data_IF_869204997354
#
_entry.id   IF_869204997354
#
_cell.length_a   1.000
_cell.length_b   1.000
_cell.length_c   1.000
_cell.angle_alpha   90.00
_cell.angle_beta   90.00
_cell.angle_gamma   90.00
#
_symmetry.space_group_name_H-M   'P 1'
#
loop_
_entity.id
_entity.type
_entity.pdbx_description
1 polymer ?
#
# COMPACT_ATOMS: atom_id res chain seq x y z
N UNK A 1 -8.90 3.97 19.79
CA UNK A 1 -7.97 4.13 18.25
C UNK A 1 -9.12 3.46 17.25
N UNK A 2 -9.85 4.20 15.99
CA UNK A 2 -10.27 3.79 15.22
C UNK A 2 -9.55 2.15 14.23
N UNK A 3 -9.77 1.17 14.04
CA UNK A 3 -9.18 0.44 13.64
C UNK A 3 -9.16 0.72 12.38
N UNK A 4 -8.12 1.17 11.17
CA UNK A 4 -8.11 1.03 9.99
C UNK A 4 -7.22 -0.36 9.64
N UNK A 5 -7.26 -0.40 8.18
CA UNK A 5 -6.73 -1.06 7.49
C UNK A 5 -5.14 -0.79 7.03
N UNK A 6 -4.53 -1.32 6.91
CA UNK A 6 -3.03 -1.28 6.61
C UNK A 6 -2.57 -0.87 4.89
N UNK A 7 -1.99 0.02 4.03
CA UNK A 7 -2.00 -0.45 2.93
C UNK A 7 -1.67 -1.69 2.64
N UNK A 8 -1.39 -2.88 3.47
CA UNK A 8 -0.59 -4.37 2.42
C UNK A 8 -2.14 -4.84 2.63
N UNK A 9 -3.00 -4.76 4.13
CA UNK A 9 -4.26 -5.25 3.95
C UNK A 9 -5.36 -5.00 2.63
N UNK A 10 -5.66 -3.54 2.09
CA UNK A 10 -5.81 -2.83 1.71
C UNK A 10 -5.88 -3.28 -0.18
N UNK A 11 -4.67 -3.87 -0.34
CA UNK A 11 -3.95 -4.34 -1.54
C UNK A 11 -4.26 -5.81 -1.81
N UNK A 12 -4.17 -6.65 -0.62
CA UNK A 12 -4.56 -7.65 -0.51
C UNK A 12 -5.72 -8.06 -0.95
N UNK A 13 -6.70 -7.46 0.03
CA UNK A 13 -8.34 -7.56 0.08
C UNK A 13 -8.66 -7.13 -1.63
N UNK A 14 -8.57 -5.89 -2.60
CA UNK A 14 -8.54 -6.14 -3.91
C UNK A 14 -8.01 -6.88 -4.72
N UNK A 15 -7.06 -7.64 -4.55
CA UNK A 15 -6.68 -8.05 -5.00
C UNK A 15 -7.28 -9.65 -5.42
N UNK A 16 -7.61 -9.88 -3.82
CA UNK A 16 -8.98 -10.88 -3.54
C UNK A 16 -10.21 -11.19 -4.25
N UNK A 17 -10.45 -9.45 -4.25
CA UNK A 17 -12.17 -9.14 -4.44
C UNK A 17 -11.70 -9.59 -6.44
N UNK A 18 -10.74 -8.92 -6.79
CA UNK A 18 -10.91 -8.86 -8.59
C UNK A 18 -10.87 -10.10 -8.89
N UNK A 19 -9.52 -10.72 -8.35
CA UNK A 19 -10.05 -12.42 -8.46
C UNK A 19 -11.59 -13.09 -8.42
N UNK A 20 -12.16 -12.58 -7.15
CA UNK A 20 -13.24 -13.29 -7.15
C UNK A 20 -14.08 -12.44 -7.92
N UNK A 21 -14.49 -11.22 -8.37
CA UNK A 21 -15.10 -10.94 -9.42
C UNK A 21 -15.44 -11.74 -10.96
N UNK A 22 -13.47 -11.68 -11.04
CA UNK A 22 -13.44 -12.17 -12.32
C UNK A 22 -13.96 -13.92 -12.78
N UNK A 23 -13.95 -14.23 -11.49
CA UNK A 23 -14.03 -15.61 -11.33
C UNK A 23 -15.93 -16.08 -11.34
N UNK A 24 -16.34 -15.17 -10.82
CA UNK A 24 -17.87 -14.85 -10.90
C UNK A 24 -18.40 -14.48 -12.02
N UNK A 25 -17.82 -13.45 -13.09
CA UNK A 25 -18.16 -13.24 -14.29
C UNK A 25 -18.06 -14.44 -15.52
N UNK A 26 -16.90 -15.56 -15.11
CA UNK A 26 -17.01 -16.44 -16.06
C UNK A 26 -18.23 -17.85 -15.81
N UNK A 27 -18.40 -17.60 -14.49
CA UNK A 27 -19.40 -18.18 -14.17
C UNK A 27 -20.99 -18.05 -14.20
N UNK A 28 -21.19 -17.23 -15.10
CA UNK A 28 -22.54 -16.04 -14.76
C UNK A 28 -23.37 -16.07 -13.36
N UNK A 29 -22.58 -16.13 -12.16
CA UNK A 29 -22.93 -16.52 -10.77
C UNK A 29 -23.31 -15.44 -10.63
N UNK A 30 -24.56 -15.18 -9.51
CA UNK A 30 -25.23 -13.61 -9.14
C UNK A 30 -24.08 -13.56 -8.05
N UNK A 31 -23.63 -12.47 -7.95
CA UNK A 31 -22.77 -11.58 -6.84
C UNK A 31 -23.51 -11.39 -5.54
N UNK A 32 -22.72 -11.77 -4.35
CA UNK A 32 -23.25 -11.21 -3.34
C UNK A 32 -22.22 -11.24 -1.83
N UNK A 33 -22.29 -9.90 -1.64
CA UNK A 33 -21.07 -9.64 -0.61
C UNK A 33 -20.78 -10.60 0.48
N UNK A 34 -21.84 -11.37 0.96
CA UNK A 34 -21.63 -12.50 2.10
C UNK A 34 -20.23 -13.11 1.57
N UNK A 35 -20.57 -13.77 0.26
CA UNK A 35 -19.30 -14.53 -0.24
C UNK A 35 -18.33 -13.91 -0.29
N UNK A 36 -17.75 -12.51 -0.68
CA UNK A 36 -16.21 -11.98 -0.97
C UNK A 36 -16.15 -11.75 0.90
N UNK A 37 -17.12 -11.64 1.57
CA UNK A 37 -16.41 -11.43 2.98
C UNK A 37 -15.54 -12.63 3.42
N UNK A 38 -16.78 -14.09 3.14
CA UNK A 38 -16.05 -15.38 3.63
C UNK A 38 -15.13 -15.69 2.70
N UNK A 39 -14.80 -15.00 1.43
CA UNK A 39 -14.05 -15.80 0.42
C UNK A 39 -12.23 -14.46 1.24
N UNK A 40 -12.07 -13.48 1.32
CA UNK A 40 -11.58 -13.15 2.04
C UNK A 40 -11.15 -13.05 3.60
N UNK A 41 -12.14 -13.74 4.50
CA UNK A 41 -11.78 -14.17 5.53
C UNK A 41 -10.98 -15.65 5.67
N UNK A 42 -11.72 -16.73 4.81
CA UNK A 42 -10.66 -17.32 4.03
C UNK A 42 -9.07 -17.64 3.54
N UNK A 43 -8.94 -16.92 3.44
CA UNK A 43 -7.26 -16.66 2.89
C UNK A 43 -6.72 -15.80 3.84
N UNK A 44 -7.07 -15.59 5.00
CA UNK A 44 -6.59 -15.17 6.22
C UNK A 44 -5.69 -13.76 5.93
N UNK A 45 -5.90 -12.78 5.61
CA UNK A 45 -5.38 -11.53 5.17
C UNK A 45 -5.24 -10.35 6.09
N UNK A 46 -7.00 -10.40 6.77
CA UNK A 46 -7.09 -9.47 8.45
C UNK A 46 -7.28 -10.31 9.24
N UNK A 47 -6.64 -9.65 10.66
CA UNK A 47 -6.96 -10.32 11.40
C UNK A 47 -8.83 -10.82 11.52
N UNK A 48 -9.44 -11.78 11.88
CA UNK A 48 -10.39 -12.33 11.98
C UNK A 48 -11.54 -11.49 12.90
N UNK A 49 -10.75 -10.77 13.95
CA UNK A 49 -11.56 -9.99 14.49
C UNK A 49 -11.73 -8.64 14.08
N UNK A 50 -10.52 -8.02 13.78
CA UNK A 50 -10.61 -6.78 12.38
C UNK A 50 -11.21 -7.33 11.74
N UNK A 51 -11.81 -8.17 10.70
CA UNK A 51 -12.53 -8.44 9.68
C UNK A 51 -13.54 -8.02 10.17
N UNK A 52 -14.10 -8.68 11.38
CA UNK A 52 -15.82 -8.71 11.93
C UNK A 52 -15.98 -7.26 12.42
N UNK A 53 -14.91 -6.73 12.89
CA UNK A 53 -15.42 -5.46 13.49
C UNK A 53 -15.84 -4.34 12.17
N UNK A 54 -14.84 -4.38 11.53
CA UNK A 54 -14.65 -3.83 9.70
C UNK A 54 -15.04 -4.19 8.80
N UNK A 55 -16.76 -4.95 9.00
CA UNK A 55 -17.20 -5.79 7.69
C UNK A 55 -17.83 -4.65 6.71
N UNK A 56 -17.99 -3.80 7.28
CA UNK A 56 -18.44 -2.37 6.13
C UNK A 56 -17.78 -2.21 5.58
N UNK A 57 -16.57 -1.89 5.64
CA UNK A 57 -15.64 -0.92 5.38
C UNK A 57 -14.90 -2.01 4.51
N UNK A 58 -14.81 -2.93 4.92
CA UNK A 58 -14.20 -4.20 3.97
C UNK A 58 -14.83 -4.82 2.91
N UNK A 59 -16.12 -4.52 2.74
CA UNK A 59 -17.65 -4.92 1.48
C UNK A 59 -17.22 -3.52 0.75
N UNK A 60 -16.60 -2.14 1.22
CA UNK A 60 -16.78 -1.06 0.44
C UNK A 60 -15.23 -1.25 -0.19
N UNK A 61 -14.20 -1.76 0.54
CA UNK A 61 -13.17 -1.73 -0.11
C UNK A 61 -13.04 -2.76 -1.47
N UNK A 62 -13.76 -4.04 -1.03
CA UNK A 62 -13.70 -4.72 -2.35
C UNK A 62 -14.58 -4.41 -3.41
N UNK A 63 -15.75 -3.80 -3.26
CA UNK A 63 -16.76 -3.09 -4.45
C UNK A 63 -15.72 -2.25 -4.79
N UNK A 64 -15.34 -2.54 -6.47
CA UNK A 64 -14.36 -1.60 -7.76
C UNK A 64 -14.99 -0.31 -7.43
N UNK A 65 -16.47 0.00 -7.53
CA UNK A 65 -16.70 1.47 -7.61
C UNK A 65 -16.12 2.68 -6.24
N UNK A 66 -16.42 1.50 -5.39
CA UNK A 66 -16.00 2.69 -3.81
C UNK A 66 -14.65 2.34 -2.93
N UNK A 67 -13.65 1.61 -4.07
CA UNK A 67 -12.46 1.78 -4.05
C UNK A 67 -11.53 2.69 -3.75
N UNK A 68 -11.66 4.02 -4.21
CA UNK A 68 -10.82 4.95 -4.36
C UNK A 68 -11.50 5.94 -3.34
N UNK A 69 -12.57 5.93 -2.82
CA UNK A 69 -13.12 6.69 -1.80
C UNK A 69 -12.80 5.45 -0.43
N UNK A 70 -13.19 4.20 -0.57
CA UNK A 70 -12.90 3.80 0.76
C UNK A 70 -11.39 3.10 1.41
N UNK A 71 -10.35 3.66 0.48
CA UNK A 71 -9.06 4.02 0.60
C UNK A 71 -8.57 5.22 1.31
N UNK A 72 -9.43 6.57 0.88
CA UNK A 72 -9.13 7.46 1.51
C UNK A 72 -9.76 6.98 3.42
N UNK A 73 -10.91 6.95 3.50
CA UNK A 73 -11.71 6.83 4.57
C UNK A 73 -10.82 5.78 5.51
N UNK A 74 -10.78 4.48 5.09
CA UNK A 74 -10.54 3.14 5.90
C UNK A 74 -8.95 2.74 5.81
N UNK A 75 -8.14 3.28 5.30
CA UNK A 75 -7.14 2.71 4.89
C UNK A 75 -6.47 3.72 6.11
N UNK A 76 -5.40 3.57 6.23
CA UNK A 76 -4.21 4.17 7.04
C UNK A 76 -3.08 4.85 6.04
N UNK A 77 -2.84 5.98 5.55
CA UNK A 77 -2.18 6.68 5.02
C UNK A 77 -0.50 5.66 5.23
N UNK A 78 -0.18 5.17 4.19
CA UNK A 78 0.88 4.63 4.33
C UNK A 78 2.01 5.99 5.21
N UNK A 79 3.13 5.56 6.11
CA UNK A 79 4.02 6.25 6.39
C UNK A 79 4.48 6.71 5.02
N UNK A 80 5.38 8.20 5.07
CA UNK A 80 6.37 8.39 3.97
C UNK A 80 8.27 8.67 5.13
N UNK A 81 9.04 8.43 4.66
CA UNK A 81 10.21 8.07 5.07
C UNK A 81 11.34 9.15 3.46
N UNK A 82 12.28 9.51 4.45
CA UNK A 82 12.92 10.11 4.13
C UNK A 82 14.55 8.71 4.06
N UNK A 83 14.89 8.79 2.58
CA UNK A 83 15.54 7.19 1.75
C UNK A 83 16.62 7.65 1.70
N UNK A 84 17.63 6.98 2.00
CA UNK A 84 18.98 7.49 1.67
C UNK A 84 19.90 5.99 1.85
N UNK A 85 20.98 5.84 0.66
CA UNK A 85 21.47 4.09 0.53
C UNK A 85 22.06 4.55 2.12
N UNK A 86 22.86 2.67 2.35
CA UNK A 86 23.35 2.19 3.25
C UNK A 86 24.58 2.45 3.10
N UNK A 87 25.28 2.44 1.87
CA UNK A 87 26.68 2.53 1.35
C UNK A 87 27.01 3.81 0.73
N UNK A 88 27.83 4.17 1.16
CA UNK A 88 28.58 5.31 -0.24
C UNK A 88 28.59 5.08 -1.14
N UNK A 89 28.52 5.86 -2.24
CA UNK A 89 29.13 5.27 -3.35
C UNK A 89 30.28 6.30 -3.93
N UNK A 90 31.26 6.77 -4.21
CA UNK A 90 32.48 7.07 -4.28
C UNK A 90 32.31 8.86 -3.41
N UNK A 91 32.37 8.45 -1.83
CA UNK A 91 31.89 8.94 -0.77
C UNK A 91 30.66 9.94 -0.99
N UNK A 92 29.74 9.54 -1.45
CA UNK A 92 28.18 10.51 -1.62
C UNK A 92 27.41 9.01 -1.64
N UNK A 93 26.34 9.96 -0.78
CA UNK A 93 25.10 8.88 -0.53
C UNK A 93 24.37 9.09 -1.77
N UNK A 94 23.65 7.47 -1.95
CA UNK A 94 22.10 7.65 -3.06
C UNK A 94 20.96 8.19 -2.07
N UNK A 95 20.54 9.56 -2.37
CA UNK A 95 19.21 9.87 -1.56
C UNK A 95 18.00 9.57 -3.15
N UNK A 96 17.05 9.79 -2.01
CA UNK A 96 15.46 9.71 -3.29
C UNK A 96 15.37 10.82 -3.23
N UNK A 97 14.88 11.64 -4.17
CA UNK A 97 14.37 13.21 -4.34
C UNK A 97 13.34 13.17 -5.14
N UNK A 98 12.04 14.72 -5.12
CA UNK A 98 11.29 14.35 -6.62
C UNK A 98 11.48 14.86 -7.41
N UNK A 99 11.22 14.20 -8.35
CA UNK A 99 11.77 15.28 -10.18
C UNK A 99 10.82 16.27 -10.16
N UNK A 100 10.59 17.00 -11.40
CA UNK A 100 9.81 17.68 -11.53
C UNK A 100 8.21 17.41 -12.07
N UNK A 101 8.24 15.60 -12.43
CA UNK A 101 6.67 15.25 -12.28
C UNK A 101 6.10 14.46 -11.03
N UNK A 102 6.74 15.21 -9.71
CA UNK A 102 6.60 14.61 -8.36
C UNK A 102 6.90 12.84 -8.12
N UNK A 103 7.64 12.41 -8.94
CA UNK A 103 8.34 10.55 -9.14
C UNK A 103 9.39 10.83 -7.94
N UNK A 104 10.28 9.94 -7.49
CA UNK A 104 11.16 9.56 -7.23
C UNK A 104 12.23 9.63 -7.77
N UNK A 105 13.50 10.27 -7.91
CA UNK A 105 14.54 9.94 -8.57
C UNK A 105 15.56 10.27 -7.63
N UNK A 106 17.02 9.28 -7.80
CA UNK A 106 18.20 9.52 -6.89
C UNK A 106 19.11 10.53 -7.79
N UNK A 107 19.06 11.08 -6.49
CA UNK A 107 20.46 12.15 -6.23
C UNK A 107 21.53 11.86 -5.48
N UNK A 108 22.73 11.99 -5.80
CA UNK A 108 24.21 11.81 -5.04
C UNK A 108 24.53 12.99 -4.01
N UNK A 109 24.65 13.08 -2.43
CA UNK A 109 24.65 13.70 -1.66
C UNK A 109 26.54 12.91 -0.73
N UNK A 110 27.15 14.02 -0.39
CA UNK A 110 28.24 13.74 0.20
C UNK A 110 27.69 13.26 1.86
N UNK A 111 26.92 13.75 2.19
CA UNK A 111 26.20 12.80 3.55
C UNK A 111 24.37 12.66 2.82
N UNK A 112 23.63 11.19 4.33
CA UNK A 112 22.68 11.31 4.13
C UNK A 112 21.75 12.94 4.05
N UNK A 113 20.70 13.18 3.66
CA UNK A 113 19.90 14.47 4.29
C UNK A 113 18.29 14.52 3.81
N UNK A 114 17.81 15.02 4.74
CA UNK A 114 16.24 14.35 5.16
C UNK A 114 15.78 15.44 3.75
N UNK A 115 15.08 14.53 2.36
CA UNK A 115 14.91 15.41 1.40
C UNK A 115 13.28 15.70 1.25
N UNK A 116 12.67 14.40 0.12
CA UNK A 116 11.14 14.51 -0.35
C UNK A 116 11.41 12.69 0.48
N UNK A 117 9.98 13.00 1.70
CA UNK A 117 9.58 12.16 1.65
C UNK A 117 8.36 11.15 0.87
N UNK A 118 8.93 9.41 1.13
CA UNK A 118 8.60 8.64 -0.05
C UNK A 118 7.67 7.53 0.59
N UNK A 119 6.44 6.96 0.13
CA UNK A 119 6.04 5.65 0.98
C UNK A 119 6.69 4.70 -0.03
N UNK A 120 6.90 3.40 1.25
CA UNK A 120 7.86 2.43 0.44
C UNK A 120 7.04 1.99 -1.02
N UNK A 121 5.59 1.45 -1.43
CA UNK A 121 4.95 1.43 -2.53
C UNK A 121 5.31 2.55 -3.68
N UNK A 122 5.53 3.91 -2.97
CA UNK A 122 5.78 4.83 -3.89
C UNK A 122 7.59 4.61 -4.59
N UNK A 123 8.42 4.25 -3.64
CA UNK A 123 9.52 3.93 -3.93
C UNK A 123 9.42 2.41 -4.97
N UNK A 124 9.10 1.38 -4.66
CA UNK A 124 8.99 0.00 -5.07
C UNK A 124 8.33 0.55 -6.65
N UNK A 125 7.22 1.44 -7.38
CA UNK A 125 6.53 1.62 -8.26
C UNK A 125 7.53 2.80 -8.79
N UNK A 126 8.53 3.06 -8.91
CA UNK A 126 9.64 3.97 -9.27
C UNK A 126 11.03 3.08 -9.07
N UNK A 127 10.84 1.37 -9.13
CA UNK A 127 11.81 0.34 -9.34
C UNK A 127 12.72 0.07 -8.70
N UNK A 128 12.53 1.24 -7.44
CA UNK A 128 14.07 1.20 -6.54
C UNK A 128 13.54 -0.24 -5.60
N UNK A 129 14.73 -0.63 -5.12
CA UNK A 129 14.54 -1.68 -3.98
C UNK A 129 14.65 -1.10 -2.23
N UNK A 130 13.32 -1.06 -1.86
CA UNK A 130 13.38 -0.03 -0.62
C UNK A 130 14.81 -0.57 0.31
N UNK A 131 15.43 -1.89 0.45
CA UNK A 131 16.17 -2.63 1.30
C UNK A 131 17.93 -2.13 0.86
N UNK A 132 17.47 -1.54 0.06
CA UNK A 132 18.83 -0.86 -0.28
C UNK A 132 19.28 0.50 0.58
N UNK A 133 17.96 0.84 1.39
CA UNK A 133 18.25 2.31 1.80
C UNK A 133 17.74 1.73 3.45
N UNK A 134 18.53 2.82 4.19
CA UNK A 134 17.94 3.64 5.35
C UNK A 134 16.55 4.42 4.69
N UNK A 135 15.93 4.34 6.15
CA UNK A 135 14.44 5.17 6.55
C UNK A 135 13.95 5.73 7.68
N UNK A 136 14.17 6.83 7.05
CA UNK A 136 13.93 8.19 8.94
C UNK A 136 12.51 8.50 8.50
N UNK A 137 11.85 8.51 9.09
CA UNK A 137 10.10 8.83 9.40
C UNK A 137 9.96 10.28 9.54
N UNK A 138 9.34 10.39 8.32
CA UNK A 138 9.30 12.19 8.25
C UNK A 138 7.99 12.30 9.35
N UNK A 139 8.37 13.56 10.20
CA UNK A 139 7.34 14.27 11.61
C UNK A 139 6.51 14.97 10.87
#
# INVERSE_FOLDING_TARGET
>A
MTKKFTEEEYQKITEIADLYFDQQKLMVATFNLKNIYHYISYNEIVESEKARELSQELALIALPKSRDWAHEQFVDKEKKYYWSSKESFDGRFKVLIKNSDGYPMDAFYESPINSDGFTELEVREACYNPDMFDKEEVE
#
